data_IF_669916567224
#
_entry.id   IF_669916567224
#
_cell.length_a   1.000
_cell.length_b   1.000
_cell.length_c   1.000
_cell.angle_alpha   90.00
_cell.angle_beta   90.00
_cell.angle_gamma   90.00
#
_symmetry.space_group_name_H-M   'P 1'
#
loop_
_entity.id
_entity.type
_entity.pdbx_description
1 polymer ?
#
# COMPACT_ATOMS: atom_id res chain seq x y z
N UNK A 1 -15.37 45.78 -18.69
CA UNK A 1 -14.31 45.46 -17.40
C UNK A 1 -14.68 44.35 -16.32
N UNK A 2 -14.10 43.52 -16.69
CA UNK A 2 -14.10 41.80 -16.41
C UNK A 2 -13.56 41.76 -15.49
N UNK A 3 -13.55 41.51 -13.81
CA UNK A 3 -12.70 40.85 -12.68
C UNK A 3 -12.71 39.28 -13.19
N UNK A 4 -11.05 38.93 -12.67
CA UNK A 4 -11.14 37.28 -12.87
C UNK A 4 -12.10 36.53 -11.81
N UNK A 5 -12.54 35.58 -12.60
CA UNK A 5 -13.20 34.58 -11.32
C UNK A 5 -12.09 33.75 -10.39
N UNK A 6 -12.08 33.55 -9.26
CA UNK A 6 -11.85 33.17 -8.16
C UNK A 6 -11.58 31.86 -8.19
N UNK A 7 -10.62 30.93 -9.01
CA UNK A 7 -10.50 29.69 -8.47
C UNK A 7 -10.89 29.09 -6.87
N UNK A 8 -11.87 28.84 -6.38
CA UNK A 8 -12.23 27.99 -5.55
C UNK A 8 -12.24 26.54 -5.81
N UNK A 9 -10.88 26.08 -5.89
CA UNK A 9 -10.82 24.51 -5.59
C UNK A 9 -10.19 24.48 -4.32
N UNK A 10 -10.51 24.62 -2.84
CA UNK A 10 -9.48 23.80 -2.10
C UNK A 10 -10.01 22.30 -2.15
N UNK A 11 -9.32 21.55 -3.37
CA UNK A 11 -9.38 20.33 -2.81
C UNK A 11 -9.22 20.29 -1.18
N UNK A 12 -10.38 18.93 -0.91
CA UNK A 12 -10.30 18.71 0.49
C UNK A 12 -8.82 18.14 0.87
N UNK A 13 -8.49 18.11 1.89
CA UNK A 13 -7.24 18.14 3.29
C UNK A 13 -7.15 16.71 2.34
N UNK A 14 -5.79 16.13 1.60
CA UNK A 14 -5.86 14.86 1.24
C UNK A 14 -4.84 14.33 2.68
N UNK A 15 -5.38 13.44 2.92
CA UNK A 15 -4.57 12.39 4.39
C UNK A 15 -3.97 11.98 3.98
N UNK A 16 -2.16 12.48 4.23
CA UNK A 16 -1.19 11.78 3.76
C UNK A 16 -0.64 10.45 4.61
N UNK A 17 -1.13 10.33 5.47
CA UNK A 17 -1.13 9.25 6.52
C UNK A 17 -2.42 7.89 6.73
N UNK A 18 -2.76 6.91 6.64
CA UNK A 18 -4.11 6.08 6.74
C UNK A 18 -3.55 5.04 7.90
N UNK A 19 -4.83 4.99 8.87
CA UNK A 19 -4.88 3.73 9.45
C UNK A 19 -6.06 3.40 9.73
N UNK A 20 -6.53 1.90 8.87
CA UNK A 20 -7.83 1.47 8.61
C UNK A 20 -7.65 -0.06 9.68
N UNK A 21 -8.93 -0.19 10.23
CA UNK A 21 -8.55 -1.62 10.95
C UNK A 21 -9.95 -2.48 9.51
N UNK A 22 -9.65 -3.43 9.16
CA UNK A 22 -10.86 -4.19 8.82
C UNK A 22 -11.73 -4.67 9.52
N UNK A 23 -12.99 -4.28 9.12
CA UNK A 23 -14.82 -5.34 9.90
C UNK A 23 -14.15 -6.60 10.13
N UNK A 24 -13.48 -7.44 9.51
CA UNK A 24 -13.44 -8.99 9.69
C UNK A 24 -11.84 -9.29 8.98
N UNK A 25 -11.31 -10.26 8.61
CA UNK A 25 -10.51 -11.16 8.18
C UNK A 25 -10.70 -10.89 6.70
N UNK A 26 -9.68 -10.81 5.84
CA UNK A 26 -9.29 -11.08 4.59
C UNK A 26 -9.66 -12.62 3.93
N UNK A 27 -10.74 -12.67 3.07
CA UNK A 27 -11.20 -14.64 2.55
C UNK A 27 -10.39 -13.90 0.91
N UNK A 28 -9.73 -15.29 0.82
CA UNK A 28 -9.32 -15.72 -0.75
C UNK A 28 -10.36 -15.37 -1.65
N UNK A 29 -9.68 -14.12 -2.65
CA UNK A 29 -10.69 -13.30 -3.47
C UNK A 29 -10.86 -11.82 -3.23
N UNK A 30 -11.31 -12.04 -1.92
CA UNK A 30 -11.24 -10.82 -1.16
C UNK A 30 -9.84 -9.67 -1.33
N UNK A 31 -9.99 -8.01 -1.77
CA UNK A 31 -9.26 -7.09 -1.79
C UNK A 31 -9.12 -5.77 -0.90
N UNK A 32 -7.93 -5.51 -0.62
CA UNK A 32 -7.93 -3.87 -0.02
C UNK A 32 -7.38 -3.02 -1.52
N UNK A 33 -8.27 -1.93 -1.50
CA UNK A 33 -7.88 -0.90 -3.04
C UNK A 33 -7.45 0.86 -2.06
N UNK A 34 -6.84 0.61 -2.95
CA UNK A 34 -6.15 2.11 -2.47
C UNK A 34 -6.18 3.12 -3.58
N UNK A 35 -6.54 4.12 -3.61
CA UNK A 35 -6.81 5.22 -4.47
C UNK A 35 -6.22 6.40 -4.10
N UNK A 36 -5.42 6.64 -4.76
CA UNK A 36 -4.15 7.88 -3.96
C UNK A 36 -3.74 8.60 -5.35
N UNK A 37 -2.89 9.86 -5.23
CA UNK A 37 -2.12 10.48 -6.20
C UNK A 37 -0.62 10.53 -5.18
N UNK A 38 0.59 9.95 -5.97
CA UNK A 38 1.77 10.32 -6.12
C UNK A 38 2.46 11.77 -5.31
N UNK A 39 2.89 12.34 -4.36
CA UNK A 39 3.54 13.28 -4.26
C UNK A 39 4.41 14.04 -5.59
N UNK A 40 4.56 15.15 -5.73
CA UNK A 40 5.03 15.56 -7.07
C UNK A 40 6.40 15.04 -7.24
N UNK A 41 7.84 15.25 -5.47
CA UNK A 41 8.96 15.12 -5.31
C UNK A 41 9.06 13.88 -4.66
N UNK A 42 8.86 12.28 -4.99
CA UNK A 42 8.35 11.47 -3.79
C UNK A 42 9.91 10.96 -3.61
N UNK A 43 10.06 10.81 -2.03
CA UNK A 43 11.09 9.58 -2.33
C UNK A 43 10.66 7.96 -2.06
N UNK A 44 9.62 8.14 -1.02
CA UNK A 44 8.84 6.58 -0.95
C UNK A 44 7.65 6.54 -0.38
N UNK A 45 6.55 6.04 -0.88
CA UNK A 45 5.71 5.53 -0.07
C UNK A 45 5.16 4.24 0.28
N UNK A 46 4.37 3.63 1.25
CA UNK A 46 4.38 2.22 1.48
C UNK A 46 2.71 2.10 1.66
N UNK A 47 2.48 1.15 1.24
CA UNK A 47 1.08 0.47 1.93
C UNK A 47 1.14 -0.98 2.74
N UNK A 48 0.99 -0.73 4.05
CA UNK A 48 1.12 -2.34 4.50
C UNK A 48 -0.13 -3.21 4.89
N UNK A 49 -0.42 -4.38 4.72
CA UNK A 49 -1.21 -5.35 5.31
C UNK A 49 -0.70 -5.78 6.67
N UNK A 50 -1.38 -5.58 7.36
CA UNK A 50 -0.77 -5.57 9.22
C UNK A 50 -1.55 -5.77 10.39
N UNK A 51 -0.80 -7.18 11.12
CA UNK A 51 -1.56 -7.50 12.11
C UNK A 51 -1.68 -6.64 13.24
N UNK A 52 -2.21 -5.71 14.16
CA UNK A 52 -2.61 -4.89 14.82
C UNK A 52 -2.40 -3.07 14.35
N UNK A 53 -2.86 -1.66 15.14
CA UNK A 53 -2.64 -0.86 14.39
C UNK A 53 -1.34 0.39 15.25
N UNK A 54 -0.82 -0.93 16.22
CA UNK A 54 -0.25 -0.59 17.41
C UNK A 54 1.19 -0.28 16.59
N UNK A 55 2.36 0.88 16.72
CA UNK A 55 3.86 1.06 16.44
C UNK A 55 4.62 0.70 16.87
N UNK A 56 4.28 0.43 18.69
CA UNK A 56 4.98 -0.45 18.97
C UNK A 56 4.53 -1.36 19.95
N UNK A 57 4.92 -2.59 20.46
CA UNK A 57 5.72 -3.51 19.72
C UNK A 57 5.64 -3.08 18.22
N UNK A 58 6.42 -3.33 17.17
CA UNK A 58 6.31 -3.55 15.95
C UNK A 58 5.28 -4.44 15.36
N UNK A 59 5.00 -4.23 14.66
CA UNK A 59 3.65 -5.17 14.04
C UNK A 59 4.27 -6.43 13.22
N UNK A 60 3.60 -7.40 13.19
CA UNK A 60 3.74 -8.26 11.96
C UNK A 60 3.33 -7.51 10.63
N UNK A 61 3.85 -7.81 9.18
CA UNK A 61 3.36 -7.07 8.51
C UNK A 61 3.61 -8.40 7.49
N UNK A 62 2.45 -8.96 7.09
CA UNK A 62 2.50 -9.67 6.46
C UNK A 62 2.77 -9.63 4.75
N UNK A 63 2.44 -8.49 4.53
CA UNK A 63 2.92 -7.95 3.56
C UNK A 63 3.02 -6.19 3.21
N UNK A 64 4.46 -6.06 2.87
CA UNK A 64 4.52 -4.40 2.71
C UNK A 64 4.91 -3.99 1.20
N UNK A 65 4.20 -3.09 0.82
CA UNK A 65 4.31 -2.81 -0.37
C UNK A 65 4.52 -1.30 -0.44
N UNK A 66 6.25 -1.25 -1.06
CA UNK A 66 7.13 -0.09 -0.87
C UNK A 66 7.69 0.55 -2.66
N UNK A 67 6.66 1.38 -3.29
CA UNK A 67 6.94 1.96 -3.97
C UNK A 67 8.25 2.86 -3.67
N UNK A 68 9.77 2.92 -4.43
CA UNK A 68 10.61 4.06 -4.83
C UNK A 68 11.24 4.95 -5.86
N UNK A 69 11.10 5.61 -5.36
CA UNK A 69 11.42 6.78 -6.61
C UNK A 69 12.65 7.23 -6.50
N UNK A 70 13.62 7.13 -6.09
CA UNK A 70 14.94 7.87 -6.01
C UNK A 70 15.95 6.93 -6.82
N UNK A 71 16.39 7.60 -7.71
CA UNK A 71 17.36 6.95 -9.06
C UNK A 71 18.38 5.85 -8.72
N UNK A 72 18.73 4.91 -9.27
CA UNK A 72 19.84 3.83 -8.83
C UNK A 72 19.14 2.44 -8.93
N UNK A 73 20.13 1.05 -8.52
CA UNK A 73 19.31 -0.29 -8.32
C UNK A 73 17.88 -0.44 -7.69
N UNK A 74 17.72 0.50 -6.62
CA UNK A 74 16.21 0.41 -5.88
C UNK A 74 15.46 0.89 -6.50
N UNK A 75 15.68 1.93 -7.61
CA UNK A 75 14.14 2.20 -7.85
C UNK A 75 13.08 1.13 -8.68
N UNK A 76 11.63 1.43 -8.27
CA UNK A 76 10.67 0.04 -8.45
C UNK A 76 9.73 0.32 -6.56
N UNK A 77 9.13 -1.04 -7.24
CA UNK A 77 7.74 -1.76 -6.00
C UNK A 77 9.25 -2.70 -5.07
N UNK A 78 9.18 -2.34 -4.12
CA UNK A 78 9.95 -3.23 -3.04
C UNK A 78 8.74 -3.84 -2.16
N UNK A 79 8.56 -5.02 -2.16
CA UNK A 79 8.23 -6.19 -1.17
C UNK A 79 8.76 -6.68 -0.36
N UNK A 80 7.97 -6.85 0.79
CA UNK A 80 8.55 -7.79 1.67
C UNK A 80 7.61 -8.13 3.05
N UNK A 81 7.96 -8.96 3.73
CA UNK A 81 7.40 -8.81 5.19
C UNK A 81 8.20 -8.86 6.19
N UNK A 82 7.70 -8.45 7.24
CA UNK A 82 7.97 -8.33 8.87
C UNK A 82 7.44 -9.34 9.54
N UNK A 83 8.02 -10.28 10.41
CA UNK A 83 7.26 -11.54 11.33
C UNK A 83 7.30 -10.53 12.76
N UNK A 84 6.84 -10.38 13.57
CA UNK A 84 7.14 -9.75 15.02
C UNK A 84 8.55 -11.19 15.66
N UNK A 85 7.71 -12.79 15.57
CA UNK A 85 8.54 -13.65 15.79
C UNK A 85 10.01 -14.08 15.32
N UNK A 86 10.30 -13.01 14.27
CA UNK A 86 11.40 -13.37 12.94
C UNK A 86 12.21 -12.19 13.68
N UNK A 87 11.39 -11.19 14.25
CA UNK A 87 12.04 -9.68 14.54
C UNK A 87 13.17 -8.96 13.57
N UNK A 88 12.46 -9.25 12.35
CA UNK A 88 13.83 -8.63 10.85
C UNK A 88 13.12 -8.40 9.91
N UNK A 89 13.24 -8.02 8.62
CA UNK A 89 12.91 -7.93 7.42
C UNK A 89 13.23 -9.04 6.72
N UNK A 90 12.22 -10.21 6.07
CA UNK A 90 12.37 -10.80 5.18
C UNK A 90 13.46 -10.18 3.72
N UNK A 91 13.63 -11.44 3.15
CA UNK A 91 14.57 -10.96 1.65
C UNK A 91 13.28 -10.42 0.43
N UNK A 92 14.40 -9.15 0.26
CA UNK A 92 13.15 -8.26 -0.39
C UNK A 92 12.93 -8.68 -1.89
N UNK A 93 11.33 -8.35 -2.51
CA UNK A 93 11.57 -8.33 -4.09
C UNK A 93 10.86 -7.60 -4.51
N UNK A 94 11.89 -7.27 -5.93
CA UNK A 94 11.98 -5.34 -6.19
C UNK A 94 11.78 -5.83 -7.34
N UNK A 95 10.31 -5.35 -7.70
CA UNK A 95 9.33 -5.19 -9.47
C UNK A 95 10.33 -3.90 -9.76
N UNK A 96 11.06 -3.93 -10.93
CA UNK A 96 10.70 -2.65 -11.53
C UNK A 96 9.72 -2.19 -12.40
N UNK A 97 8.79 -1.58 -12.37
CA UNK A 97 7.81 -0.68 -12.55
C UNK A 97 7.98 0.80 -12.58
N UNK A 98 6.94 1.29 -13.66
CA UNK A 98 6.47 2.49 -14.03
C UNK A 98 5.30 2.63 -13.43
N UNK A 99 4.88 1.84 -12.63
CA UNK A 99 3.51 2.31 -12.24
C UNK A 99 2.87 3.39 -11.75
N UNK A 100 4.07 3.64 -10.32
CA UNK A 100 3.58 4.25 -9.72
C UNK A 100 4.63 5.78 -10.03
N UNK A 101 3.81 7.25 -10.22
CA UNK A 101 4.57 8.48 -11.08
C UNK A 101 4.22 9.68 -10.54
N UNK A 102 5.10 10.22 -10.39
CA UNK A 102 4.93 11.69 -8.63
C UNK A 102 4.04 12.34 -10.21
N UNK A 103 3.01 12.97 -8.95
CA UNK A 103 2.08 13.73 -9.45
C UNK A 103 0.55 13.21 -10.18
N UNK A 104 0.81 11.97 -10.26
CA UNK A 104 0.03 11.20 -11.01
C UNK A 104 -0.96 10.17 -10.15
N UNK A 105 -2.12 10.00 -10.28
CA UNK A 105 -3.24 9.02 -10.00
C UNK A 105 -2.27 8.12 -10.00
N UNK A 106 -3.10 6.72 -8.83
CA UNK A 106 -2.83 5.66 -9.23
C UNK A 106 -3.96 4.75 -8.25
N UNK A 107 -4.72 3.38 -8.94
CA UNK A 107 -5.84 2.66 -8.01
C UNK A 107 -4.68 1.48 -7.65
N UNK A 108 -4.27 0.45 -6.60
CA UNK A 108 -3.67 -0.23 -6.24
C UNK A 108 -4.55 -0.83 -5.56
N UNK A 109 -4.87 -1.95 -6.81
CA UNK A 109 -6.02 -3.70 -6.12
C UNK A 109 -4.71 -4.38 -5.47
N UNK A 110 -4.79 -4.91 -4.11
CA UNK A 110 -4.24 -6.31 -3.32
C UNK A 110 -5.46 -6.99 -3.58
N UNK A 111 -5.37 -8.18 -4.00
CA UNK A 111 -6.28 -9.43 -3.96
C UNK A 111 -5.68 -10.29 -2.85
N UNK A 112 -6.28 -10.74 -2.05
CA UNK A 112 -5.85 -12.38 -0.98
C UNK A 112 -5.94 -12.98 -1.93
N UNK A 113 -5.17 -14.51 -2.17
CA UNK A 113 -5.11 -15.39 -2.94
C UNK A 113 -5.14 -16.77 -1.54
N UNK A 114 -5.11 -17.65 -2.05
CA UNK A 114 -4.62 -18.84 -1.08
C UNK A 114 -3.64 -19.03 -0.26
N UNK A 115 -2.46 -18.19 -1.32
CA UNK A 115 -0.82 -18.33 -0.89
C UNK A 115 -0.14 -17.12 -1.18
N UNK A 116 -0.83 -16.28 -0.86
CA UNK A 116 -0.21 -15.00 -1.36
C UNK A 116 -1.15 -14.25 -1.65
N UNK A 117 -0.76 -12.63 -2.20
CA UNK A 117 -1.13 -11.78 -2.54
C UNK A 117 -0.62 -11.63 -4.44
N UNK A 118 -1.95 -10.93 -5.13
CA UNK A 118 -2.12 -10.29 -6.08
C UNK A 118 -2.04 -8.69 -6.34
N UNK A 119 -0.88 -8.09 -6.74
CA UNK A 119 -0.85 -6.99 -7.00
C UNK A 119 -1.29 -6.29 -8.24
N UNK A 120 -2.25 -5.18 -7.97
CA UNK A 120 -2.47 -4.23 -9.57
C UNK A 120 -2.30 -3.16 -9.53
N UNK A 121 -2.29 -2.53 -10.31
CA UNK A 121 -2.18 -0.92 -10.26
C UNK A 121 -2.95 -0.52 -11.52
N UNK A 122 -3.88 0.34 -11.87
CA UNK A 122 -4.22 1.06 -12.72
C UNK A 122 -5.04 -0.15 -13.69
N UNK A 123 -5.92 -1.46 -13.10
CA UNK A 123 -6.21 -2.64 -13.74
C UNK A 123 -5.18 -3.64 -14.61
N UNK A 124 -3.93 -3.36 -14.01
CA UNK A 124 -3.12 -4.00 -14.60
C UNK A 124 -2.24 -4.99 -13.37
N UNK A 125 -1.82 -5.77 -13.82
CA UNK A 125 -0.89 -6.89 -13.13
C UNK A 125 -0.10 -6.48 -12.73
N UNK A 126 0.91 -6.41 -11.48
CA UNK A 126 1.96 -5.68 -11.05
C UNK A 126 3.13 -6.92 -10.59
N UNK A 127 2.64 -7.69 -9.90
CA UNK A 127 3.57 -8.73 -9.63
C UNK A 127 2.01 -9.90 -8.40
N UNK A 128 2.54 -10.97 -8.29
CA UNK A 128 2.01 -11.95 -7.07
C UNK A 128 3.14 -12.00 -5.87
N UNK A 129 2.78 -11.84 -5.31
CA UNK A 129 4.33 -11.83 -3.44
C UNK A 129 3.39 -13.10 -2.44
N UNK A 130 4.20 -14.16 -2.88
CA UNK A 130 3.97 -15.40 -1.94
C UNK A 130 4.18 -15.26 -0.68
N UNK A 131 2.65 -16.06 0.02
CA UNK A 131 3.66 -15.89 1.50
C UNK A 131 4.87 -17.03 1.97
N UNK A 132 5.69 -16.17 2.99
CA UNK A 132 7.04 -16.91 2.97
C UNK A 132 6.50 -18.03 4.15
N UNK A 133 6.14 -18.17 4.68
CA UNK A 133 5.69 -19.31 5.52
C UNK A 133 3.87 -19.35 6.27
N UNK A 134 3.84 -20.12 6.46
CA UNK A 134 2.36 -20.58 6.85
C UNK A 134 1.95 -19.48 7.83
N UNK A 135 1.20 -18.44 7.72
CA UNK A 135 0.58 -17.22 8.36
C UNK A 135 0.25 -17.78 9.38
N UNK A 136 0.47 -17.31 10.88
CA UNK A 136 -0.09 -17.53 12.22
C UNK A 136 -1.35 -16.46 12.48
N UNK A 137 -1.98 -16.73 13.64
CA UNK A 137 -2.80 -16.04 14.13
C UNK A 137 -2.39 -14.70 14.37
N UNK A 138 -1.12 -13.97 14.55
CA UNK A 138 -0.58 -13.13 15.06
C UNK A 138 0.02 -12.28 13.51
N UNK A 139 -0.06 -13.04 12.69
CA UNK A 139 0.15 -12.76 11.32
C UNK A 139 -1.27 -12.54 10.88
N UNK A 140 -2.45 -12.96 10.72
CA UNK A 140 -3.61 -12.15 10.29
C UNK A 140 -3.65 -10.88 9.90
N UNK A 141 -4.32 -10.25 9.15
CA UNK A 141 -4.16 -9.11 8.38
C UNK A 141 -5.71 -8.66 8.99
N UNK A 142 -5.64 -7.90 10.10
CA UNK A 142 -6.39 -7.05 10.34
C UNK A 142 -6.51 -5.26 10.05
N UNK A 143 -5.27 -4.88 9.77
CA UNK A 143 -5.18 -3.50 9.70
C UNK A 143 -4.47 -2.87 8.34
N UNK A 144 -5.07 -1.94 7.77
CA UNK A 144 -4.30 -1.01 6.63
C UNK A 144 -3.38 -0.26 6.91
N UNK A 145 -2.34 0.09 6.38
CA UNK A 145 -1.32 1.13 7.03
C UNK A 145 -1.31 1.88 5.74
N UNK A 146 -0.57 2.98 5.16
CA UNK A 146 -0.82 4.18 4.67
C UNK A 146 -0.15 4.95 4.78
N UNK A 147 1.63 5.49 4.27
CA UNK A 147 2.60 6.43 4.80
C UNK A 147 3.08 7.06 3.47
N UNK A 148 3.75 8.06 3.56
CA UNK A 148 4.69 8.57 3.12
C UNK A 148 4.40 9.72 2.27
N UNK A 149 5.17 9.02 0.72
CA UNK A 149 5.00 10.43 0.06
C UNK A 149 4.01 10.21 -0.97
N UNK A 150 2.55 10.29 -0.59
CA UNK A 150 0.98 9.98 -0.85
C UNK A 150 0.03 10.40 -0.85
N UNK A 151 -0.98 11.10 -1.33
CA UNK A 151 -2.13 11.51 -0.65
C UNK A 151 -3.04 10.52 -0.92
N UNK A 152 -4.11 10.45 0.44
CA UNK A 152 -5.25 9.35 0.00
C UNK A 152 -6.38 9.85 -0.15
N UNK A 153 -6.96 9.50 -0.99
CA UNK A 153 -8.18 9.65 -1.76
C UNK A 153 -8.92 8.54 -1.08
N UNK A 154 -8.81 7.44 -0.91
CA UNK A 154 -10.15 6.11 -0.59
C UNK A 154 -8.97 5.06 -0.35
N UNK A 155 -9.93 4.18 0.78
CA UNK A 155 -9.03 3.25 1.29
C UNK A 155 -10.23 2.38 1.19
N UNK A 156 -10.64 1.26 0.49
CA UNK A 156 -11.58 0.50 0.18
C UNK A 156 -11.73 -1.27 0.28
N UNK A 157 -12.41 -2.14 1.10
CA UNK A 157 -12.41 -3.49 1.50
C UNK A 157 -13.29 -4.12 0.23
N UNK A 158 -13.03 -4.50 -0.28
CA UNK A 158 -14.04 -5.53 -0.90
C UNK A 158 -14.13 -6.88 -1.34
N UNK A 159 -15.22 -7.69 -2.35
CA UNK A 159 -15.58 -9.24 -2.66
C UNK A 159 -15.06 -9.33 -4.00
N UNK A 160 -14.45 -9.88 -4.45
CA UNK A 160 -14.34 -10.40 -5.94
C UNK A 160 -15.75 -11.02 -6.41
#
# INVERSE_FOLDING_TARGET
>A
MELPLSRTTEDPPMDSSFIGRLAGPLEPGDYVEVLGRVKLLPHSFYVNLQHGCNIWPHPSISLHVNPRFKTGAGVGVALNSWFHHKKRWGREELVRSTAFRPGREFTLRIVQLDDGFQLRVDDKDLTVFKYRSELKEEDIVDTVVVQGDVFIHDVTVGKS
#
